data_IF_078444650304
#
_entry.id   IF_078444650304
#
_cell.length_a   1.000
_cell.length_b   1.000
_cell.length_c   1.000
_cell.angle_alpha   90.00
_cell.angle_beta   90.00
_cell.angle_gamma   90.00
#
_symmetry.space_group_name_H-M   'P 1'
#
loop_
_entity.id
_entity.type
_entity.pdbx_description
1 polymer ?
#
# COMPACT_ATOMS: atom_id res chain seq x y z
N UNK A 1 51.62 -38.19 -33.33
CA UNK A 1 52.15 -36.82 -32.33
C UNK A 1 50.50 -36.26 -31.67
N UNK A 2 51.13 -35.73 -30.54
CA UNK A 2 49.80 -35.39 -29.67
C UNK A 2 48.70 -34.52 -29.67
N UNK A 3 47.45 -35.14 -30.03
CA UNK A 3 45.94 -34.25 -29.45
C UNK A 3 46.04 -32.89 -28.75
N UNK A 4 45.03 -32.23 -29.22
CA UNK A 4 44.02 -31.31 -28.41
C UNK A 4 42.86 -31.03 -29.20
N UNK A 5 41.82 -31.20 -28.68
CA UNK A 5 41.13 -30.94 -27.68
C UNK A 5 40.56 -29.56 -28.14
N UNK A 6 38.84 -29.11 -28.47
CA UNK A 6 37.83 -28.18 -28.52
C UNK A 6 36.54 -28.72 -28.84
N UNK A 7 36.10 -28.97 -28.05
CA UNK A 7 34.22 -29.80 -27.78
C UNK A 7 34.05 -27.66 -27.18
N UNK A 8 33.37 -27.01 -28.17
CA UNK A 8 32.85 -26.46 -28.30
C UNK A 8 31.36 -26.72 -27.55
N UNK A 9 31.62 -26.45 -26.06
CA UNK A 9 30.31 -26.41 -25.78
C UNK A 9 29.29 -25.12 -25.50
N UNK A 10 28.31 -24.91 -26.13
CA UNK A 10 27.44 -23.69 -25.98
C UNK A 10 26.51 -23.95 -24.43
N UNK A 11 27.03 -23.50 -23.61
CA UNK A 11 25.75 -23.22 -22.34
C UNK A 11 24.44 -22.28 -22.84
N UNK A 12 23.99 -22.81 -22.83
CA UNK A 12 22.59 -22.42 -22.49
C UNK A 12 21.99 -21.63 -21.66
N UNK A 13 22.27 -19.88 -21.78
CA UNK A 13 22.15 -19.37 -21.04
C UNK A 13 20.32 -19.03 -20.84
N UNK A 14 19.34 -19.72 -20.56
CA UNK A 14 18.05 -19.52 -20.04
C UNK A 14 18.34 -18.43 -19.30
N UNK A 15 17.67 -17.40 -20.03
CA UNK A 15 16.88 -16.08 -19.37
C UNK A 15 15.75 -16.36 -18.68
N UNK A 16 15.68 -16.22 -17.42
CA UNK A 16 14.58 -17.01 -16.59
C UNK A 16 14.23 -15.36 -16.74
N UNK A 17 13.11 -14.90 -17.37
CA UNK A 17 12.38 -13.69 -17.57
C UNK A 17 11.51 -14.11 -16.42
N UNK A 18 11.61 -13.10 -15.13
CA UNK A 18 10.38 -12.84 -14.28
C UNK A 18 9.78 -12.35 -14.65
N UNK A 19 8.58 -13.11 -14.93
CA UNK A 19 7.32 -12.72 -15.58
C UNK A 19 6.44 -12.50 -14.38
N UNK A 20 6.15 -11.10 -14.04
CA UNK A 20 5.23 -10.27 -13.18
C UNK A 20 4.24 -10.57 -13.74
N UNK A 21 3.66 -11.65 -13.36
CA UNK A 21 2.46 -12.47 -13.84
C UNK A 21 1.38 -11.08 -13.07
N UNK A 22 0.89 -10.67 -13.73
CA UNK A 22 -0.27 -9.33 -12.68
C UNK A 22 -1.06 -10.53 -12.37
N UNK A 23 -1.49 -11.01 -11.22
CA UNK A 23 -2.24 -11.61 -10.13
C UNK A 23 -3.35 -10.37 -10.61
N UNK A 24 -4.82 -11.10 -11.44
CA UNK A 24 -6.01 -10.63 -11.54
C UNK A 24 -6.44 -10.28 -9.67
N UNK A 25 -5.95 -9.18 -9.68
CA UNK A 25 -6.50 -9.26 -7.41
C UNK A 25 -8.45 -9.62 -7.59
N UNK A 26 -8.82 -11.07 -7.11
CA UNK A 26 -10.46 -11.24 -6.99
C UNK A 26 -10.76 -9.85 -6.08
N UNK A 27 -11.41 -9.06 -6.44
CA UNK A 27 -12.37 -8.03 -6.15
C UNK A 27 -13.63 -8.29 -5.15
N UNK A 28 -13.81 -10.02 -5.31
CA UNK A 28 -15.04 -10.55 -4.83
C UNK A 28 -14.30 -10.31 -3.05
N UNK A 29 -13.32 -10.69 -2.90
CA UNK A 29 -13.01 -10.88 -1.45
C UNK A 29 -12.75 -9.63 -0.93
N UNK A 30 -12.90 -8.28 -1.34
CA UNK A 30 -12.42 -6.96 -0.55
C UNK A 30 -13.66 -5.91 -0.37
N UNK A 31 -13.82 -5.50 0.49
CA UNK A 31 -15.19 -4.33 0.72
C UNK A 31 -13.91 -2.54 0.64
N UNK A 32 -15.04 -1.81 0.35
CA UNK A 32 -14.34 -0.64 0.88
C UNK A 32 -14.35 -0.69 2.06
N UNK A 33 -13.36 0.15 2.65
CA UNK A 33 -13.57 0.75 4.04
C UNK A 33 -14.37 1.81 4.36
N UNK A 34 -15.17 1.78 5.74
CA UNK A 34 -16.31 2.70 5.70
C UNK A 34 -15.88 3.35 7.01
N UNK A 35 -16.80 4.75 7.46
CA UNK A 35 -16.34 5.23 8.53
C UNK A 35 -17.38 4.28 9.54
N UNK A 36 -18.68 3.71 9.35
CA UNK A 36 -19.22 2.48 9.72
C UNK A 36 -18.55 1.31 10.21
N UNK A 37 -17.47 0.76 9.36
CA UNK A 37 -16.63 0.03 10.08
C UNK A 37 -15.84 0.13 10.17
N UNK A 38 -14.81 1.38 10.64
CA UNK A 38 -13.86 2.08 11.83
C UNK A 38 -14.75 2.04 12.79
N UNK A 39 -15.72 2.72 12.97
CA UNK A 39 -16.65 2.00 14.55
C UNK A 39 -16.80 1.15 14.67
N UNK A 40 -17.29 0.26 14.07
CA UNK A 40 -17.45 -1.43 13.86
C UNK A 40 -16.30 -1.99 14.87
N UNK A 41 -14.97 -1.68 14.44
CA UNK A 41 -13.60 -2.50 14.32
C UNK A 41 -13.01 -1.57 15.92
N UNK A 42 -13.37 -0.20 15.92
CA UNK A 42 -12.77 0.17 17.46
C UNK A 42 -13.69 -0.44 18.31
N UNK A 43 -14.93 0.35 18.13
CA UNK A 43 -16.27 -0.61 18.90
C UNK A 43 -15.97 -1.91 19.56
N UNK A 44 -15.24 -2.55 18.87
CA UNK A 44 -14.31 -4.34 18.81
C UNK A 44 -12.99 -3.83 19.72
N UNK A 45 -12.89 -3.30 20.14
CA UNK A 45 -10.98 -3.04 20.47
C UNK A 45 -10.23 -3.30 19.31
N UNK A 46 -10.74 -3.73 18.35
CA UNK A 46 -9.31 -3.68 17.06
C UNK A 46 -8.82 -2.41 16.47
N UNK A 47 -7.86 -2.48 16.93
CA UNK A 47 -7.31 -0.92 16.61
C UNK A 47 -6.31 -0.97 14.65
N UNK A 48 -6.61 0.24 14.58
CA UNK A 48 -6.64 0.48 13.10
C UNK A 48 -4.99 0.09 12.58
N UNK A 49 -4.26 -0.18 13.62
CA UNK A 49 -3.05 -0.39 12.72
C UNK A 49 -2.79 -1.59 12.45
N UNK A 50 -3.48 -2.61 13.64
CA UNK A 50 -4.10 -4.41 13.22
C UNK A 50 -4.75 -4.65 11.65
N UNK A 51 -5.41 -3.23 10.72
CA UNK A 51 -5.89 -3.74 9.90
C UNK A 51 -4.74 -3.52 8.39
N UNK A 52 -4.99 -4.49 7.72
CA UNK A 52 -4.70 -4.56 6.33
C UNK A 52 -5.33 -3.47 5.44
N UNK A 53 -4.95 -2.65 4.91
CA UNK A 53 -5.80 -1.70 4.30
C UNK A 53 -4.89 -2.14 2.71
N UNK A 54 -5.80 -1.55 1.62
CA UNK A 54 -5.74 -1.86 0.42
C UNK A 54 -5.79 -0.40 -0.69
N UNK A 55 -5.49 -0.09 -2.02
CA UNK A 55 -5.60 1.18 -2.43
C UNK A 55 -6.72 0.63 -3.78
N UNK A 56 -7.44 0.73 -4.25
CA UNK A 56 -8.22 0.32 -5.27
C UNK A 56 -7.57 1.59 -6.57
N UNK A 57 -6.71 1.99 -6.72
CA UNK A 57 -6.37 2.80 -7.72
C UNK A 57 -4.73 3.18 -7.71
N UNK A 58 -3.66 2.71 -8.68
CA UNK A 58 -2.59 3.09 -8.69
C UNK A 58 -2.39 4.95 -8.45
N UNK A 59 -1.98 4.63 -7.27
CA UNK A 59 -1.00 6.37 -6.73
C UNK A 59 0.15 6.67 -7.31
N UNK A 60 0.63 7.43 -8.05
CA UNK A 60 1.52 8.33 -8.67
C UNK A 60 2.41 9.52 -8.00
N UNK A 61 3.48 9.14 -7.49
CA UNK A 61 3.89 10.38 -6.40
C UNK A 61 5.24 10.76 -7.33
N UNK A 62 5.61 12.34 -7.89
CA UNK A 62 7.01 12.25 -7.54
C UNK A 62 7.38 13.50 -7.48
N UNK A 63 8.81 13.43 -7.01
CA UNK A 63 9.90 14.57 -6.30
C UNK A 63 10.82 15.09 -7.73
N UNK A 64 11.23 16.23 -7.36
CA UNK A 64 12.63 16.79 -7.93
C UNK A 64 13.65 16.34 -6.62
N UNK A 65 14.96 15.93 -7.17
CA UNK A 65 15.54 15.75 -6.20
C UNK A 65 17.08 16.54 -6.38
N UNK A 66 17.87 17.37 -6.09
CA UNK A 66 18.61 18.47 -5.85
C UNK A 66 20.04 17.22 -5.74
N UNK A 67 20.25 16.71 -4.78
CA UNK A 67 21.24 15.38 -3.96
C UNK A 67 20.66 14.30 -4.51
N UNK A 68 21.65 13.24 -5.61
CA UNK A 68 21.15 12.06 -5.92
C UNK A 68 21.60 11.27 -4.29
N UNK A 69 22.74 11.66 -3.55
CA UNK A 69 22.32 10.57 -1.82
C UNK A 69 21.40 11.16 -1.50
N UNK A 70 20.37 11.75 -1.88
CA UNK A 70 19.12 11.87 -0.54
C UNK A 70 18.14 10.41 -1.83
N UNK A 71 18.72 9.93 -2.55
CA UNK A 71 17.70 8.50 -2.80
C UNK A 71 18.28 7.67 -2.46
N UNK A 72 17.77 6.79 -1.35
CA UNK A 72 18.24 5.29 -1.21
C UNK A 72 17.21 4.63 -2.14
N UNK A 73 17.70 3.79 -2.82
CA UNK A 73 16.99 3.15 -4.22
C UNK A 73 15.94 1.83 -3.12
N UNK A 74 14.58 1.81 -2.91
CA UNK A 74 14.26 1.25 -2.64
C UNK A 74 13.32 0.15 -4.29
N UNK A 75 13.16 -0.74 -3.54
CA UNK A 75 12.29 -1.40 -4.62
C UNK A 75 10.85 -0.83 -5.51
N UNK A 76 10.47 0.06 -4.67
CA UNK A 76 9.24 0.75 -5.18
C UNK A 76 9.75 2.31 -5.52
N UNK A 77 10.98 2.71 -5.70
CA UNK A 77 11.49 3.76 -6.44
C UNK A 77 12.04 3.91 -7.49
N UNK A 78 11.51 4.35 -8.89
CA UNK A 78 12.02 4.89 -9.72
C UNK A 78 12.78 6.40 -9.39
N UNK A 79 14.29 6.20 -10.67
CA UNK A 79 14.80 7.77 -10.85
C UNK A 79 15.19 7.64 -12.15
N UNK A 80 14.77 8.76 -12.34
CA UNK A 80 14.92 9.11 -14.05
C UNK A 80 15.60 10.86 -14.23
N UNK A 81 16.51 10.85 -14.86
CA UNK A 81 16.53 11.79 -15.59
C UNK A 81 15.90 12.64 -16.33
N UNK A 82 15.41 14.12 -15.79
CA UNK A 82 15.33 14.86 -17.14
C UNK A 82 15.31 15.88 -16.97
N UNK A 83 16.01 16.84 -18.14
CA UNK A 83 16.75 18.51 -18.30
C UNK A 83 17.39 18.89 -17.07
N UNK A 84 18.25 17.93 -16.79
CA UNK A 84 18.88 17.95 -15.74
C UNK A 84 19.16 17.33 -14.70
N UNK A 85 17.62 17.56 -13.97
CA UNK A 85 17.41 17.27 -12.82
C UNK A 85 17.08 15.58 -12.64
N UNK A 86 17.45 15.58 -11.44
CA UNK A 86 17.32 14.19 -11.02
C UNK A 86 15.42 13.97 -10.00
N UNK A 87 14.71 13.03 -10.82
CA UNK A 87 13.32 12.33 -10.52
C UNK A 87 12.70 11.30 -9.56
N UNK A 88 12.40 11.43 -8.62
CA UNK A 88 12.22 10.52 -8.18
C UNK A 88 10.74 10.28 -8.08
N UNK A 89 10.11 9.52 -8.59
CA UNK A 89 8.74 8.75 -8.55
C UNK A 89 8.55 7.49 -7.64
N UNK A 90 7.10 7.51 -6.84
CA UNK A 90 7.26 6.18 -6.38
C UNK A 90 5.91 5.66 -6.90
N UNK A 91 5.51 4.63 -6.92
CA UNK A 91 3.77 3.84 -7.74
C UNK A 91 3.65 2.95 -6.70
N UNK A 92 2.19 2.74 -6.12
CA UNK A 92 1.40 2.26 -5.54
C UNK A 92 0.70 1.40 -6.26
N UNK A 93 1.29 0.48 -6.27
CA UNK A 93 0.02 -0.35 -7.62
C UNK A 93 -1.64 -0.45 -7.06
N UNK A 94 -2.25 -0.82 -7.98
CA UNK A 94 -3.56 -1.07 -7.07
C UNK A 94 -4.09 -2.59 -6.26
N UNK A 95 -4.25 -2.37 -5.39
CA UNK A 95 -4.38 -3.66 -4.20
C UNK A 95 -2.88 -3.89 -3.13
N UNK A 96 -1.97 -2.97 -3.34
CA UNK A 96 -0.70 -2.89 -2.60
C UNK A 96 -1.69 -2.96 -1.47
N UNK A 97 -0.44 -3.66 -0.21
CA UNK A 97 -1.32 -3.85 1.33
C UNK A 97 -0.71 -2.95 1.98
N UNK A 98 -1.22 -2.00 2.38
CA UNK A 98 -0.79 -1.37 3.56
C UNK A 98 -1.31 -1.28 4.78
N UNK A 99 -0.47 -0.35 5.91
CA UNK A 99 -0.60 -0.52 7.27
C UNK A 99 -1.16 1.16 7.72
N UNK A 100 -1.80 1.04 8.88
CA UNK A 100 -2.43 2.67 9.51
C UNK A 100 -1.12 2.71 10.58
N UNK A 101 -0.33 3.87 10.16
CA UNK A 101 1.02 4.33 10.99
C UNK A 101 0.30 5.14 12.50
N UNK A 102 -1.21 5.91 11.96
CA UNK A 102 -1.75 7.02 12.49
C UNK A 102 -3.29 7.27 12.00
N UNK A 103 -4.04 7.66 13.03
CA UNK A 103 -5.66 7.98 12.61
C UNK A 103 -5.77 8.70 13.43
N UNK A 104 -7.01 9.80 12.73
CA UNK A 104 -7.62 10.89 13.53
C UNK A 104 -9.19 11.20 13.08
N UNK A 105 -9.86 11.24 13.85
CA UNK A 105 -11.42 11.86 13.65
C UNK A 105 -11.51 12.14 11.80
N UNK A 106 -12.01 11.61 10.97
CA UNK A 106 -12.24 11.26 9.87
C UNK A 106 -10.95 11.72 8.89
N UNK A 107 -9.31 11.28 9.68
CA UNK A 107 -8.27 11.09 9.04
C UNK A 107 -7.64 9.59 9.39
N UNK A 108 -7.25 8.60 8.05
CA UNK A 108 -6.19 7.62 8.52
C UNK A 108 -4.43 7.97 7.57
N UNK A 109 -3.30 7.95 8.19
CA UNK A 109 -2.71 7.63 7.36
C UNK A 109 -1.88 6.12 7.39
N UNK A 110 -1.78 6.12 6.51
CA UNK A 110 -1.67 4.31 5.51
C UNK A 110 -0.21 4.63 4.91
N UNK A 111 1.01 3.53 5.52
CA UNK A 111 1.50 3.54 5.29
C UNK A 111 1.86 2.23 3.35
N UNK A 112 2.59 2.30 2.54
CA UNK A 112 2.56 1.22 1.65
C UNK A 112 4.01 0.52 1.93
N UNK A 113 5.13 1.59 2.21
CA UNK A 113 6.02 0.98 2.43
C UNK A 113 6.78 -0.15 3.20
N UNK A 114 7.29 -1.13 2.09
CA UNK A 114 7.61 -2.37 2.72
C UNK A 114 8.88 -2.42 4.07
N UNK A 115 9.70 -1.27 4.03
CA UNK A 115 10.78 -1.29 4.48
C UNK A 115 10.61 -0.45 5.74
N UNK A 116 9.62 -0.10 6.24
CA UNK A 116 9.56 0.54 7.53
C UNK A 116 10.10 1.80 7.92
N UNK A 117 10.76 2.69 6.33
CA UNK A 117 11.09 4.03 6.77
C UNK A 117 10.29 4.82 6.45
N UNK A 118 9.04 4.56 5.84
CA UNK A 118 7.86 5.80 6.06
C UNK A 118 7.38 5.56 7.55
N UNK A 119 7.05 6.62 8.24
CA UNK A 119 6.41 7.18 9.68
C UNK A 119 5.59 8.58 9.87
N UNK A 120 4.89 8.71 8.27
CA UNK A 120 4.06 9.69 8.53
C UNK A 120 2.71 8.89 7.42
N UNK A 121 2.63 7.97 6.82
CA UNK A 121 2.03 7.47 5.83
C UNK A 121 1.32 8.68 4.93
N UNK A 122 0.39 8.13 3.91
CA UNK A 122 -0.63 9.32 3.17
C UNK A 122 -1.43 9.35 3.50
N UNK A 123 -1.81 10.22 3.66
CA UNK A 123 -3.05 10.51 4.18
C UNK A 123 -4.19 10.58 3.52
N UNK A 124 -5.67 9.94 3.97
CA UNK A 124 -6.58 9.61 3.27
C UNK A 124 -7.99 9.97 4.54
N UNK A 125 -8.63 11.31 3.70
CA UNK A 125 -10.00 12.41 4.21
C UNK A 125 -10.95 11.22 4.78
N UNK A 126 -11.83 11.52 5.34
CA UNK A 126 -13.14 11.17 5.17
C UNK A 126 -13.81 12.02 4.19
N UNK A 127 -14.60 11.17 3.45
CA UNK A 127 -15.99 12.66 2.77
C UNK A 127 -17.18 11.19 2.94
N UNK A 128 -18.13 11.90 3.24
CA UNK A 128 -19.54 11.19 3.51
C UNK A 128 -19.14 9.79 4.44
N UNK A 129 -18.95 8.27 3.64
CA UNK A 129 -18.72 7.15 4.35
C UNK A 129 -17.27 6.58 3.45
N UNK A 130 -16.93 6.91 3.16
CA UNK A 130 -15.60 6.40 2.05
C UNK A 130 -14.29 7.41 2.68
N UNK A 131 -13.16 6.67 2.77
CA UNK A 131 -11.73 7.34 2.99
C UNK A 131 -11.00 7.78 1.91
N UNK A 132 -10.41 8.62 1.19
CA UNK A 132 -9.93 8.91 0.17
C UNK A 132 -8.40 9.65 0.26
N UNK A 133 -8.02 9.83 -0.70
CA UNK A 133 -6.59 10.73 -1.11
C UNK A 133 -7.49 11.36 -1.50
N UNK A 134 -7.92 12.35 -1.05
CA UNK A 134 -8.07 14.49 -1.53
C UNK A 134 -7.02 15.13 -1.37
N UNK A 135 -6.45 15.47 -2.65
CA UNK A 135 -5.17 15.79 -3.20
C UNK A 135 -5.47 17.48 -4.25
N UNK A 136 -5.64 18.65 -3.60
CA UNK A 136 -6.57 19.91 -4.25
C UNK A 136 -5.46 20.41 -5.37
N UNK A 137 -5.64 20.35 -6.94
CA UNK A 137 -4.28 21.19 -7.36
C UNK A 137 -3.30 22.22 -7.13
N UNK A 138 -2.48 21.47 -7.21
CA UNK A 138 -0.94 22.09 -6.31
C UNK A 138 -0.69 22.08 -4.87
N UNK A 139 -1.73 21.53 -4.43
CA UNK A 139 -1.22 20.74 -2.88
C UNK A 139 -0.07 19.71 -2.86
N UNK A 140 0.92 19.55 -1.95
CA UNK A 140 1.93 19.12 -1.93
C UNK A 140 1.45 17.71 -0.77
N UNK A 141 2.26 16.56 -1.15
CA UNK A 141 1.74 15.44 -0.54
C UNK A 141 3.28 15.13 0.36
N UNK A 142 2.85 14.83 1.56
CA UNK A 142 4.08 14.27 1.77
C UNK A 142 3.82 13.22 2.06
N UNK A 143 5.23 11.93 1.81
CA UNK A 143 5.05 10.70 2.01
C UNK A 143 6.89 10.56 2.51
N UNK A 144 6.96 9.46 3.30
CA UNK A 144 8.66 9.34 4.01
C UNK A 144 9.19 10.34 3.88
N UNK A 145 8.61 11.36 4.66
CA UNK A 145 9.15 12.90 5.34
C UNK A 145 9.26 13.79 4.29
N UNK A 146 9.28 13.32 3.24
CA UNK A 146 9.29 14.21 1.64
C UNK A 146 8.01 14.55 1.32
N UNK A 147 8.57 15.58 0.73
CA UNK A 147 7.48 16.01 0.01
C UNK A 147 7.29 15.88 -1.58
N UNK A 148 6.22 15.45 -2.17
CA UNK A 148 5.76 14.90 -3.40
C UNK A 148 4.56 15.48 -3.93
N UNK A 149 4.64 15.81 -5.48
CA UNK A 149 3.96 16.11 -6.08
C UNK A 149 2.55 14.54 -6.67
N UNK A 150 1.39 15.04 -6.61
CA UNK A 150 0.53 14.01 -6.76
C UNK A 150 0.50 14.02 -8.57
N UNK A 151 0.73 12.62 -9.08
CA UNK A 151 0.74 12.36 -10.71
C UNK A 151 -0.27 11.91 -10.91
N UNK A 152 -0.93 10.57 -10.13
CA UNK A 152 -2.00 10.20 -10.24
C UNK A 152 -2.62 9.89 -9.05
N UNK A 153 -3.92 9.27 -8.59
CA UNK A 153 -4.54 8.34 -7.56
C UNK A 153 -5.64 9.37 -6.84
N UNK A 154 -5.92 10.50 -7.19
CA UNK A 154 -6.59 11.78 -6.40
C UNK A 154 -8.19 10.75 -6.59
N UNK A 155 -8.92 10.38 -5.33
CA UNK A 155 -10.11 9.72 -5.29
C UNK A 155 -9.37 8.37 -5.17
N UNK A 156 -8.47 8.03 -4.89
CA UNK A 156 -7.93 6.81 -4.21
C UNK A 156 -9.17 6.07 -3.01
N UNK A 157 -9.46 4.89 -2.95
CA UNK A 157 -10.29 4.57 -1.48
C UNK A 157 -9.19 3.75 -0.85
N UNK A 158 -9.59 3.47 0.20
CA UNK A 158 -9.25 2.58 1.31
C UNK A 158 -10.14 1.24 1.32
N UNK A 159 -9.92 0.13 1.08
CA UNK A 159 -10.28 -1.13 1.02
C UNK A 159 -9.63 -2.06 2.25
N UNK A 160 -10.46 -3.42 2.61
CA UNK A 160 -10.13 -4.27 3.79
C UNK A 160 -10.76 -5.71 3.41
N UNK A 161 -9.86 -6.67 3.48
CA UNK A 161 -10.49 -7.73 3.35
C UNK A 161 -11.85 -7.97 4.08
N UNK A 162 -13.31 -8.29 3.27
CA UNK A 162 -14.37 -9.25 3.73
C UNK A 162 -14.40 -9.81 5.04
N UNK A 163 -13.35 -10.92 5.37
CA UNK A 163 -13.32 -11.51 6.50
C UNK A 163 -13.24 -10.64 7.96
N UNK A 164 -12.28 -9.04 7.52
CA UNK A 164 -12.37 -8.68 9.00
C UNK A 164 -13.88 -8.07 9.39
N UNK A 165 -14.66 -8.69 8.39
CA UNK A 165 -16.30 -7.98 9.11
C UNK A 165 -17.02 -9.55 9.65
N UNK A 166 -16.53 -10.66 9.45
CA UNK A 166 -16.72 -12.10 10.27
C UNK A 166 -16.09 -11.67 11.37
N UNK A 167 -14.78 -11.11 11.77
CA UNK A 167 -14.46 -11.21 12.69
C UNK A 167 -15.16 -10.33 13.97
N UNK A 168 -15.24 -9.13 13.42
CA UNK A 168 -15.76 -8.03 14.23
C UNK A 168 -17.49 -8.86 14.59
N UNK A 169 -18.34 -8.90 13.92
CA UNK A 169 -19.39 -9.71 14.24
C UNK A 169 -19.31 -10.79 14.98
N UNK A 170 -18.79 -11.85 14.86
CA UNK A 170 -17.81 -12.94 16.10
C UNK A 170 -17.48 -12.04 17.46
N UNK A 171 -17.17 -11.34 17.30
CA UNK A 171 -16.80 -10.66 18.77
C UNK A 171 -18.19 -10.23 19.35
N UNK A 172 -19.13 -9.66 19.08
CA UNK A 172 -20.29 -8.94 19.15
C UNK A 172 -21.38 -10.43 19.49
N UNK A 173 -20.97 -11.46 19.34
CA UNK A 173 -22.37 -12.78 19.27
C UNK A 173 -21.84 -13.75 20.71
N UNK A 174 -20.70 -13.33 21.28
CA UNK A 174 -20.31 -14.40 22.75
C UNK A 174 -21.27 -14.22 23.61
N UNK A 175 -22.42 -14.34 23.78
CA UNK A 175 -23.24 -15.40 25.09
C UNK A 175 -22.77 -16.08 25.36
N UNK A 176 -22.75 -15.96 27.17
CA UNK A 176 -22.34 -16.91 27.71
C UNK A 176 -23.52 -18.34 28.16
N UNK A 177 -24.37 -17.72 27.77
CA UNK A 177 -25.99 -18.29 28.52
C UNK A 177 -26.18 -17.97 30.31
N UNK A 178 -27.37 -18.52 29.93
CA UNK A 178 -27.82 -18.19 31.56
C UNK A 178 -27.76 -19.92 32.01
N UNK A 179 -27.30 -20.05 33.34
CA UNK A 179 -27.59 -21.80 34.24
C UNK A 179 -28.51 -21.57 34.91
N UNK A 180 -29.84 -22.47 34.73
CA UNK A 180 -30.62 -22.50 35.62
C UNK A 180 -30.17 -23.21 37.31
N UNK A 181 -30.55 -22.07 38.04
CA UNK A 181 -30.07 -22.70 39.02
C UNK A 181 -31.09 -24.06 39.28
N UNK A 182 -30.02 -24.86 40.28
CA UNK A 182 -30.71 -26.12 40.91
C UNK A 182 -31.59 -26.14 42.72
#
# INVERSE_FOLDING_TARGET
MKIKSTLLICLLYSAMSACTTMNSVPLSNYTVFTEDLRASLEGAGIPLEKVQFFNDKNITIRREVSDPNDIKVNPEGQITMSNGKSIQTINVLPFTPGVALSSDQGIIYVSWDDTQQDTKGMKFNLSGQHYFIDVLPESKFEYKQRTFDLQAGNGTRLFVKKDLLKQVNNSRETLKGRKVGQ
#
